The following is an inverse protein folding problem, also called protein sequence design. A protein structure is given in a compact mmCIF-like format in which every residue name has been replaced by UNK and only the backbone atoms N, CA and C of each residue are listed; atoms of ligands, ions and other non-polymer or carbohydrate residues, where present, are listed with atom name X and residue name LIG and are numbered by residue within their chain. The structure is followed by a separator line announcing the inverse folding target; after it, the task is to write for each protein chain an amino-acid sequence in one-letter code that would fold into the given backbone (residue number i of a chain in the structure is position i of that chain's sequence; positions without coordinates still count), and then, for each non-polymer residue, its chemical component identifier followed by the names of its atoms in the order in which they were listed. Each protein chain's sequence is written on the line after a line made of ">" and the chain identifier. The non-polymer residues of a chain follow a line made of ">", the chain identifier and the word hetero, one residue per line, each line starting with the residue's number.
data_IF_855962205491
#
_entry.id   IF_855962205491
#
_cell.length_a   1.000
_cell.length_b   1.000
_cell.length_c   1.000
_cell.angle_alpha   90.00
_cell.angle_beta   90.00
_cell.angle_gamma   90.00
#
_symmetry.space_group_name_H-M   'P 1'
#
loop_
_entity.id
_entity.type
_entity.pdbx_description
1 polymer ?
#
# COMPACT_ATOMS: atom_id res chain seq x y z
N UNK A 1 -6.18 16.08 -11.24
CA UNK A 1 -4.91 16.24 -10.66
C UNK A 1 -4.94 16.61 -9.13
N UNK A 2 -5.33 16.08 -8.00
CA UNK A 2 -5.21 16.67 -6.50
C UNK A 2 -4.16 16.05 -5.97
N UNK A 3 -3.29 16.96 -5.42
CA UNK A 3 -2.02 16.73 -4.18
C UNK A 3 -2.48 17.20 -3.11
N UNK A 4 -1.68 16.13 -2.35
CA UNK A 4 -1.91 15.64 -0.89
C UNK A 4 -0.79 15.12 -0.54
N UNK A 5 -0.55 15.64 1.27
CA UNK A 5 0.35 15.76 1.92
C UNK A 5 -0.48 14.22 2.82
N UNK A 6 0.66 13.58 2.81
CA UNK A 6 0.46 12.66 3.39
C UNK A 6 1.96 12.04 4.36
N UNK A 7 1.68 11.11 5.72
CA UNK A 7 2.65 11.01 6.07
C UNK A 7 2.76 9.49 6.32
N UNK A 8 4.44 8.73 6.32
CA UNK A 8 4.28 7.28 5.90
C UNK A 8 5.50 7.17 6.56
N UNK A 9 4.89 6.06 7.93
CA UNK A 9 5.95 6.19 9.10
C UNK A 9 6.95 7.49 9.50
N UNK A 10 7.67 8.25 9.20
CA UNK A 10 7.96 9.33 9.39
C UNK A 10 8.39 10.08 8.62
N UNK A 11 8.24 9.66 7.43
CA UNK A 11 8.30 10.62 6.15
C UNK A 11 7.29 11.45 5.52
N UNK A 12 7.00 12.21 5.47
CA UNK A 12 6.07 13.59 4.60
C UNK A 12 6.11 13.04 3.10
N UNK A 13 4.93 12.71 2.50
CA UNK A 13 5.38 12.85 1.03
C UNK A 13 4.24 13.50 0.28
N UNK A 14 4.70 14.32 -0.80
CA UNK A 14 3.64 14.97 -1.52
C UNK A 14 2.91 14.39 -2.72
N UNK A 15 2.18 13.53 -2.74
CA UNK A 15 1.44 13.20 -3.98
C UNK A 15 0.86 13.47 -4.57
N UNK A 16 1.22 13.37 -6.07
CA UNK A 16 0.28 13.89 -7.13
C UNK A 16 -0.89 13.01 -7.66
N UNK A 17 -1.83 13.04 -7.82
CA UNK A 17 -2.65 11.46 -8.84
C UNK A 17 -4.19 11.99 -9.13
N UNK A 18 -4.42 11.21 -9.85
CA UNK A 18 -6.03 11.19 -10.26
C UNK A 18 -6.83 11.15 -9.75
N UNK A 19 -6.54 9.93 -8.63
CA UNK A 19 -6.93 9.65 -6.96
C UNK A 19 -7.60 10.46 -6.21
N UNK A 20 -9.13 10.68 -5.41
CA UNK A 20 -9.61 11.27 -4.94
C UNK A 20 -8.57 11.48 -3.33
N UNK A 21 -8.46 12.83 -3.07
CA UNK A 21 -8.09 12.99 -1.90
C UNK A 21 -8.19 11.97 -0.57
N UNK A 22 -8.80 10.99 -0.83
CA UNK A 22 -9.60 10.13 0.49
C UNK A 22 -8.83 8.62 0.17
N UNK A 23 -9.26 8.61 -1.55
CA UNK A 23 -8.00 7.35 -1.97
C UNK A 23 -6.67 7.36 -1.15
N UNK A 24 -6.35 8.19 -1.91
CA UNK A 24 -4.63 8.39 -1.42
C UNK A 24 -4.11 8.63 -0.04
N UNK A 25 -5.33 8.81 0.79
CA UNK A 25 -5.02 9.31 2.25
C UNK A 25 -5.25 7.55 2.95
N UNK A 26 -6.07 6.51 2.19
CA UNK A 26 -6.79 5.20 2.54
C UNK A 26 -4.85 4.40 2.06
N UNK A 27 -4.71 4.84 0.85
CA UNK A 27 -3.94 4.09 0.31
C UNK A 27 -2.28 4.57 1.20
N UNK A 28 -2.26 5.55 1.37
CA UNK A 28 -1.07 5.87 2.50
C UNK A 28 -0.77 5.24 3.59
N UNK A 29 -2.32 5.10 4.38
CA UNK A 29 -2.26 4.45 5.69
C UNK A 29 -2.39 3.44 5.76
N UNK A 30 -3.00 2.83 4.72
CA UNK A 30 -2.55 1.18 4.58
C UNK A 30 -0.99 0.56 4.45
N UNK A 31 -0.33 1.33 3.63
CA UNK A 31 1.19 1.05 3.72
C UNK A 31 2.13 1.71 4.72
N UNK A 32 1.84 2.36 5.55
CA UNK A 32 2.26 3.12 6.79
C UNK A 32 2.11 1.53 7.24
N UNK A 33 1.21 1.36 7.79
CA UNK A 33 0.54 0.31 8.57
C UNK A 33 1.45 -0.89 8.31
N UNK A 34 1.76 -1.30 7.24
CA UNK A 34 2.25 -2.38 6.61
C UNK A 34 3.92 -2.52 6.73
N UNK A 35 4.48 -1.13 6.85
CA UNK A 35 5.51 -0.26 7.07
C UNK A 35 5.83 -0.91 8.44
N UNK A 36 5.01 -0.28 9.43
CA UNK A 36 5.69 -0.01 10.89
C UNK A 36 5.34 -1.74 11.22
N UNK A 37 4.57 -2.55 10.59
CA UNK A 37 4.86 -4.08 10.72
C UNK A 37 5.83 -4.86 10.49
N UNK A 38 6.69 -4.59 9.14
CA UNK A 38 7.39 -5.15 9.22
C UNK A 38 8.72 -4.42 9.62
N UNK A 39 8.58 -2.73 10.31
CA UNK A 39 9.87 -2.48 11.13
C UNK A 39 10.01 -3.47 12.79
N UNK A 40 8.29 -3.11 13.06
CA UNK A 40 8.36 -3.86 14.53
C UNK A 40 9.31 -5.52 14.69
N UNK A 41 9.00 -6.42 13.30
CA UNK A 41 9.65 -6.88 13.35
C UNK A 41 11.46 -6.87 13.00
N UNK A 42 11.82 -6.23 12.37
CA UNK A 42 13.04 -6.24 11.71
C UNK A 42 13.64 -4.59 12.13
N UNK A 43 13.89 -3.91 13.25
CA UNK A 43 14.12 -2.84 13.93
C UNK A 43 15.20 -1.82 13.12
N UNK A 44 16.28 -2.58 12.51
CA UNK A 44 17.40 -2.39 12.26
C UNK A 44 17.37 -2.45 10.54
N UNK A 45 16.19 -2.60 9.39
CA UNK A 45 16.08 -2.68 8.37
C UNK A 45 15.93 -1.37 7.58
N UNK A 46 16.88 -0.70 6.56
CA UNK A 46 16.65 0.38 6.11
C UNK A 46 15.45 0.19 5.84
N UNK A 47 14.87 2.07 6.02
CA UNK A 47 13.26 2.70 5.52
C UNK A 47 12.63 2.12 3.64
N UNK A 48 14.35 1.92 3.16
CA UNK A 48 13.68 2.12 1.65
C UNK A 48 13.65 0.48 1.34
N UNK A 49 13.88 -0.34 2.25
CA UNK A 49 14.09 -1.78 1.99
C UNK A 49 12.26 -2.27 2.45
N UNK A 50 12.53 -1.18 3.60
CA UNK A 50 10.92 -1.67 4.29
C UNK A 50 9.72 -1.68 3.41
N UNK A 51 10.15 -0.47 2.35
CA UNK A 51 8.84 0.22 1.46
C UNK A 51 8.93 -1.05 0.72
N UNK A 52 9.84 -1.07 -0.37
CA UNK A 52 9.83 -2.22 -1.33
C UNK A 52 9.48 -3.67 -1.11
N UNK A 53 9.60 -3.73 0.48
CA UNK A 53 9.07 -4.98 0.50
C UNK A 53 7.66 -4.87 1.41
N UNK A 54 6.90 -3.57 1.72
CA UNK A 54 5.47 -3.54 1.63
C UNK A 54 5.10 -3.15 0.68
N UNK A 55 5.70 -2.46 -0.58
CA UNK A 55 5.15 -2.45 -1.90
C UNK A 55 4.98 -3.95 -2.65
N UNK A 56 6.20 -4.91 -1.98
CA UNK A 56 5.62 -6.22 -3.03
C UNK A 56 4.74 -7.00 -1.58
N UNK A 57 5.00 -7.05 -0.79
CA UNK A 57 3.53 -7.68 -0.32
C UNK A 57 1.87 -7.03 -0.49
N UNK A 58 2.22 -5.93 -0.56
CA UNK A 58 0.43 -5.14 -1.28
C UNK A 58 0.16 -5.81 -2.74
N UNK A 59 1.46 -5.74 -3.50
CA UNK A 59 1.25 -6.23 -4.51
C UNK A 59 0.80 -7.83 -5.40
N UNK A 60 1.33 -8.60 -4.07
CA UNK A 60 0.92 -9.91 -3.95
C UNK A 60 -0.07 -9.97 -3.70
N UNK A 61 -1.24 -8.92 -2.04
CA UNK A 61 -2.53 -9.44 -2.29
C UNK A 61 -3.32 -8.80 -2.96
N UNK A 62 -3.00 -7.53 -3.89
CA UNK A 62 -3.42 -7.57 -5.33
C UNK A 62 -4.08 -8.58 -6.46
N UNK A 63 -2.93 -9.75 -6.85
CA UNK A 63 -2.98 -10.74 -7.35
C UNK A 63 -3.58 -11.79 -6.93
N UNK A 64 -3.24 -11.38 -5.76
CA UNK A 64 -3.92 -12.89 -4.90
C UNK A 64 -6.07 -12.65 -4.81
N UNK A 65 -6.42 -11.52 -4.93
CA UNK A 65 -7.39 -10.75 -4.95
C UNK A 65 -7.99 -10.46 -6.18
N UNK A 66 -7.21 -10.12 -7.20
CA UNK A 66 -7.49 -10.35 -8.74
C UNK A 66 -8.05 -11.55 -8.83
N UNK A 67 -6.98 -12.78 -8.67
CA UNK A 67 -7.33 -14.07 -9.26
C UNK A 67 -8.63 -14.83 -8.33
N UNK A 68 -8.80 -14.51 -6.99
CA UNK A 68 -9.92 -15.06 -6.41
C UNK A 68 -11.35 -13.83 -6.97
N UNK A 69 -11.11 -12.82 -7.38
CA UNK A 69 -12.41 -11.84 -8.09
C UNK A 69 -12.66 -12.90 -9.28
N UNK A 70 -11.68 -13.16 -10.35
CA UNK A 70 -11.51 -13.64 -11.80
C UNK A 70 -12.23 -14.82 -11.71
N UNK A 71 -11.88 -15.90 -10.40
CA UNK A 71 -12.42 -17.01 -10.14
C UNK A 71 -13.99 -17.33 -10.00
N UNK A 72 -14.24 -16.34 -8.57
CA UNK A 72 -15.77 -15.81 -8.70
C UNK A 72 -16.57 -15.51 -10.00
N UNK A 73 -15.71 -14.34 -10.38
CA UNK A 73 -16.40 -14.29 -12.28
C UNK A 73 -17.24 -15.33 -12.78
N UNK A 74 -16.45 -16.27 -12.73
CA UNK A 74 -16.07 -17.57 -13.77
C UNK A 74 -17.32 -18.39 -13.45
N UNK A 75 -17.39 -18.54 -11.99
CA UNK A 75 -18.78 -19.11 -11.35
C UNK A 75 -20.36 -18.62 -11.47
N UNK A 76 -20.22 -17.28 -11.55
CA UNK A 76 -21.11 -16.86 -11.91
C UNK A 76 -21.76 -17.52 -13.49
N UNK A 77 -23.43 -17.61 -13.29
CA UNK A 77 -24.12 -18.27 -14.63
C UNK A 77 -24.19 -17.53 -15.97
#
# INVERSE_FOLDING_TARGET
>A
MNTVEVTIVREKYRIKGEASPEQIEKAAALLDEMMRSILAGNPSLPLHQVAVLAALNLANDYLTLKEEYESLVKMLP
#
